data_IF_513985481039
#
_entry.id   IF_513985481039
#
_cell.length_a   1.000
_cell.length_b   1.000
_cell.length_c   1.000
_cell.angle_alpha   90.00
_cell.angle_beta   90.00
_cell.angle_gamma   90.00
#
_symmetry.space_group_name_H-M   'P 1'
#
loop_
_entity.id
_entity.type
_entity.pdbx_description
1 polymer ?
#
# COMPACT_ATOMS: atom_id res chain seq x y z
N UNK A 1 40.34 -22.61 -7.46
CA UNK A 1 39.37 -21.93 -7.10
C UNK A 1 38.27 -21.88 -7.21
N UNK A 2 37.37 -22.36 -6.55
CA UNK A 2 35.84 -22.22 -7.31
C UNK A 2 34.80 -21.16 -6.57
N UNK A 3 34.56 -20.03 -7.51
CA UNK A 3 33.91 -19.03 -7.30
C UNK A 3 32.19 -19.51 -6.99
N UNK A 4 31.59 -19.42 -6.03
CA UNK A 4 30.36 -19.38 -6.09
C UNK A 4 29.35 -18.90 -7.01
N UNK A 5 29.19 -18.84 -7.42
CA UNK A 5 28.00 -18.44 -8.65
C UNK A 5 26.52 -18.80 -8.65
N UNK A 6 26.40 -17.38 -8.39
CA UNK A 6 24.54 -17.52 -7.68
C UNK A 6 24.26 -18.30 -9.21
N UNK A 7 22.64 -19.48 -8.90
CA UNK A 7 22.54 -20.66 -10.01
C UNK A 7 21.29 -19.23 -10.64
N UNK A 8 21.70 -19.34 -12.21
CA UNK A 8 21.28 -18.38 -13.42
C UNK A 8 19.84 -18.48 -13.18
N UNK A 9 18.49 -19.29 -12.79
CA UNK A 9 17.83 -19.82 -12.50
C UNK A 9 16.96 -18.82 -11.71
N UNK A 10 17.59 -18.44 -10.41
CA UNK A 10 16.94 -17.68 -9.27
C UNK A 10 17.39 -16.31 -9.99
N UNK A 11 18.53 -15.92 -10.69
CA UNK A 11 18.42 -14.31 -11.18
C UNK A 11 18.14 -13.89 -12.01
N UNK A 12 17.40 -14.93 -13.04
CA UNK A 12 16.48 -14.53 -14.13
C UNK A 12 15.11 -14.27 -13.47
N UNK A 13 14.47 -15.57 -12.11
CA UNK A 13 13.03 -15.23 -11.95
C UNK A 13 13.03 -14.02 -10.98
N UNK A 14 14.47 -13.36 -10.28
CA UNK A 14 14.65 -12.33 -9.25
C UNK A 14 14.14 -11.35 -10.74
N UNK A 15 14.77 -11.22 -11.81
CA UNK A 15 14.51 -10.17 -12.71
C UNK A 15 13.62 -10.13 -13.45
N UNK A 16 13.15 -10.85 -13.58
CA UNK A 16 11.43 -11.29 -14.04
C UNK A 16 10.28 -10.70 -12.94
N UNK A 17 10.48 -11.13 -11.71
CA UNK A 17 9.63 -10.37 -10.67
C UNK A 17 10.11 -8.34 -10.81
N UNK A 18 11.18 -8.49 -10.71
CA UNK A 18 11.64 -7.04 -10.88
C UNK A 18 10.47 -6.26 -12.14
N UNK A 19 10.85 -6.73 -13.26
CA UNK A 19 9.93 -6.81 -14.30
C UNK A 19 8.93 -6.32 -14.06
N UNK A 20 7.97 -7.27 -13.39
CA UNK A 20 6.59 -7.36 -13.55
C UNK A 20 6.19 -6.61 -13.02
N UNK A 21 6.84 -6.49 -11.40
CA UNK A 21 6.30 -5.79 -10.10
C UNK A 21 6.77 -3.84 -10.98
N UNK A 22 7.56 -3.79 -12.11
CA UNK A 22 7.74 -2.23 -12.04
C UNK A 22 6.72 -2.44 -13.53
N UNK A 23 6.10 -3.36 -13.99
CA UNK A 23 5.07 -2.80 -15.30
C UNK A 23 3.63 -2.75 -14.33
N UNK A 24 3.47 -3.63 -13.77
CA UNK A 24 2.11 -3.31 -12.85
C UNK A 24 1.98 -2.44 -11.96
N UNK A 25 3.37 -2.04 -11.13
CA UNK A 25 2.98 -0.68 -10.47
C UNK A 25 2.80 0.12 -11.34
N UNK A 26 3.15 0.85 -12.39
CA UNK A 26 3.33 1.79 -13.04
C UNK A 26 1.84 1.86 -14.00
N UNK A 27 1.57 0.59 -14.09
CA UNK A 27 -0.19 0.23 -14.44
C UNK A 27 -0.87 0.58 -13.59
N UNK A 28 -1.07 0.45 -12.16
CA UNK A 28 -2.11 0.89 -10.87
C UNK A 28 -1.69 1.94 -10.74
N UNK A 29 -0.57 2.69 -10.63
CA UNK A 29 -0.56 3.95 -10.24
C UNK A 29 -1.06 4.95 -11.43
N UNK A 30 -1.08 4.84 -12.84
CA UNK A 30 -1.73 5.91 -13.58
C UNK A 30 -3.15 5.06 -13.71
N UNK A 31 -3.31 4.60 -13.72
CA UNK A 31 -4.92 4.13 -13.17
C UNK A 31 -5.78 4.53 -11.48
N UNK A 32 -4.83 4.96 -10.89
CA UNK A 32 -5.34 4.91 -10.23
C UNK A 32 -5.31 7.08 -9.68
N UNK A 33 -4.16 7.39 -9.97
CA UNK A 33 -4.10 8.79 -9.90
C UNK A 33 -5.28 9.64 -11.53
N UNK A 34 -5.23 8.50 -12.65
CA UNK A 34 -6.25 9.18 -13.56
C UNK A 34 -7.91 9.19 -13.53
N UNK A 35 -7.84 7.86 -13.06
CA UNK A 35 -9.68 7.60 -12.42
C UNK A 35 -9.46 7.90 -11.35
N UNK A 36 -9.45 8.26 -9.90
CA UNK A 36 -9.23 8.24 -8.32
C UNK A 36 -9.07 9.64 -7.90
N UNK A 37 -7.65 10.23 -8.55
CA UNK A 37 -7.20 11.09 -7.82
C UNK A 37 -6.14 10.47 -6.57
N UNK A 38 -6.13 9.60 -6.59
CA UNK A 38 -4.98 8.95 -5.70
C UNK A 38 -3.69 8.18 -5.91
N UNK A 39 -2.96 8.00 -4.96
CA UNK A 39 -1.23 7.46 -5.45
C UNK A 39 -1.83 5.56 -5.05
N UNK A 40 -1.09 4.99 -5.77
CA UNK A 40 -0.81 3.54 -5.47
C UNK A 40 -0.93 3.18 -4.09
N UNK A 41 0.52 4.22 -3.15
CA UNK A 41 0.65 3.84 -2.16
C UNK A 41 -0.35 4.45 -0.68
N UNK A 42 -1.36 5.48 -1.73
CA UNK A 42 -2.30 5.81 -0.81
C UNK A 42 -3.23 4.69 -0.90
N UNK A 43 -3.44 4.19 -1.74
CA UNK A 43 -4.76 3.19 -2.21
C UNK A 43 -4.32 1.55 -1.43
N UNK A 44 -3.10 1.02 -1.81
CA UNK A 44 -2.58 0.34 -0.60
C UNK A 44 -2.52 0.13 0.72
N UNK A 45 -2.39 1.71 1.64
CA UNK A 45 -2.54 1.86 2.80
C UNK A 45 -3.74 1.53 3.29
N UNK A 46 -5.34 2.29 2.46
CA UNK A 46 -6.22 2.38 3.03
C UNK A 46 -6.53 0.50 3.22
N UNK A 47 -6.09 -0.23 1.65
CA UNK A 47 -6.42 -1.58 1.58
C UNK A 47 -5.92 -2.58 2.82
N UNK A 48 -4.93 -2.28 3.55
CA UNK A 48 -4.48 -2.66 4.49
C UNK A 48 -5.54 -2.13 5.89
N UNK A 49 -5.71 -1.10 5.76
CA UNK A 49 -6.71 -0.47 7.01
C UNK A 49 -8.10 -0.65 7.45
N UNK A 50 -8.44 -1.32 6.07
CA UNK A 50 -9.91 -1.37 5.42
C UNK A 50 -9.72 -3.19 6.25
N UNK A 51 -8.99 -3.94 6.16
CA UNK A 51 -8.75 -5.07 6.76
C UNK A 51 -8.45 -5.38 8.29
N UNK A 52 -8.63 -3.99 8.54
CA UNK A 52 -8.37 -4.46 10.62
C UNK A 52 -9.70 -4.12 11.36
N UNK A 53 -9.70 -4.47 12.66
CA UNK A 53 -10.68 -5.00 13.16
C UNK A 53 -10.89 -3.17 13.55
N UNK A 54 -12.19 -3.25 13.09
CA UNK A 54 -13.01 -1.96 13.21
C UNK A 54 -11.79 -0.90 12.84
N UNK A 55 -11.77 -0.72 11.82
CA UNK A 55 -10.95 0.08 10.83
C UNK A 55 -9.75 0.60 11.69
N UNK A 56 -9.31 0.66 12.44
CA UNK A 56 -8.33 0.74 13.17
C UNK A 56 -7.01 -0.06 13.37
N UNK A 57 -5.58 0.50 12.61
CA UNK A 57 -4.25 -0.23 12.47
C UNK A 57 -3.38 0.51 13.35
N UNK A 58 -2.72 -0.22 14.12
CA UNK A 58 -1.60 0.43 15.05
C UNK A 58 -0.27 0.77 14.03
N UNK A 59 -0.02 1.79 14.02
CA UNK A 59 1.01 2.22 12.86
C UNK A 59 1.79 1.43 12.94
N UNK A 60 2.99 1.08 14.04
CA UNK A 60 3.92 0.07 14.16
C UNK A 60 3.52 -1.20 13.34
N UNK A 61 2.33 -1.67 13.94
CA UNK A 61 1.92 -2.99 12.58
C UNK A 61 1.91 -2.50 11.14
N UNK A 62 1.09 -1.85 10.90
CA UNK A 62 1.25 -1.64 9.41
C UNK A 62 2.52 -0.95 8.79
N UNK A 63 3.60 -0.92 9.54
CA UNK A 63 4.50 -0.35 8.65
C UNK A 63 5.69 -1.65 8.94
N UNK A 64 5.60 -2.45 9.54
CA UNK A 64 5.23 -3.89 9.16
C UNK A 64 4.91 -4.80 8.12
N UNK A 65 3.59 -4.64 7.92
CA UNK A 65 2.74 -5.43 7.07
C UNK A 65 2.63 -5.07 6.08
N UNK A 66 3.02 -3.56 5.33
CA UNK A 66 3.05 -3.32 4.34
C UNK A 66 4.30 -3.01 3.30
N UNK A 67 3.98 -3.43 1.68
CA UNK A 67 5.09 -3.70 1.66
C UNK A 67 6.11 -2.07 0.71
N UNK A 68 5.86 -0.93 1.63
CA UNK A 68 6.33 0.58 1.98
C UNK A 68 7.81 0.48 2.41
N UNK A 69 8.53 1.59 2.36
CA UNK A 69 9.46 2.10 2.86
C UNK A 69 9.27 3.25 3.87
N UNK A 70 9.61 3.03 5.14
CA UNK A 70 9.11 3.72 6.18
C UNK A 70 8.66 5.44 5.43
N UNK A 71 9.74 5.43 5.20
CA UNK A 71 9.78 7.38 4.33
C UNK A 71 8.17 7.26 3.63
N UNK A 72 8.01 6.40 3.10
CA UNK A 72 6.83 6.18 1.86
C UNK A 72 5.82 6.02 2.57
N UNK A 73 5.56 5.24 3.34
CA UNK A 73 4.72 5.06 4.48
C UNK A 73 3.91 6.28 4.88
N UNK A 74 4.82 7.06 5.61
CA UNK A 74 4.88 8.40 6.48
C UNK A 74 4.37 9.11 5.45
N UNK A 75 4.54 9.54 3.92
CA UNK A 75 4.53 10.22 3.10
C UNK A 75 2.75 9.81 2.95
N UNK A 76 2.47 8.97 2.55
CA UNK A 76 1.03 8.40 2.70
C UNK A 76 0.24 8.37 3.47
N UNK A 77 0.53 7.93 4.93
CA UNK A 77 -0.48 8.88 5.50
C UNK A 77 -0.96 10.37 6.21
N UNK A 78 0.58 10.94 5.84
CA UNK A 78 0.09 12.28 6.06
C UNK A 78 -0.65 12.55 5.09
N UNK A 79 -1.03 12.13 3.63
CA UNK A 79 -1.51 12.48 2.68
C UNK A 79 -2.20 12.88 2.76
N UNK A 80 -2.82 10.70 3.15
CA UNK A 80 -4.05 10.62 3.36
C UNK A 80 -5.24 11.23 4.52
N UNK A 81 -4.06 11.56 5.01
CA UNK A 81 -4.62 12.20 6.92
C UNK A 81 -5.11 14.21 6.52
N UNK A 82 -4.28 14.31 5.45
CA UNK A 82 -4.75 15.49 5.11
C UNK A 82 -6.03 16.19 4.00
N UNK A 83 -6.04 14.81 3.39
CA UNK A 83 -7.16 14.63 2.24
C UNK A 83 -8.59 14.25 3.49
N UNK A 84 -8.72 14.03 4.67
CA UNK A 84 -9.30 13.59 5.47
C UNK A 84 -9.97 12.16 5.22
N UNK A 85 -9.07 11.52 4.56
CA UNK A 85 -9.59 9.87 3.92
C UNK A 85 -9.13 8.83 5.68
N UNK A 86 -8.36 9.56 6.42
CA UNK A 86 -7.48 8.48 7.54
C UNK A 86 -7.71 9.34 9.32
N UNK A 87 -7.59 9.22 10.17
CA UNK A 87 -7.16 10.33 11.14
C UNK A 87 -6.44 9.27 11.57
N UNK A 88 -5.36 9.54 12.76
CA UNK A 88 -4.62 9.33 13.64
C UNK A 88 -4.98 9.91 15.08
N UNK A 89 -4.94 8.80 16.14
CA UNK A 89 -5.70 8.44 17.39
C UNK A 89 -4.61 7.87 18.29
N UNK A 90 -4.49 8.55 19.87
CA UNK A 90 -3.63 7.33 20.43
C UNK A 90 -4.42 6.41 21.21
N UNK A 91 -3.63 5.30 22.03
CA UNK A 91 -5.07 4.83 23.03
C UNK A 91 -4.71 5.50 24.56
N UNK A 92 -5.72 5.57 25.43
CA UNK A 92 -5.72 5.87 26.79
C UNK A 92 -4.68 5.61 27.62
N UNK A 93 -4.60 4.15 27.00
CA UNK A 93 -3.83 3.22 28.18
C UNK A 93 -2.45 2.99 27.66
N UNK A 94 -1.62 3.88 26.10
CA UNK A 94 -0.03 3.52 26.18
C UNK A 94 -0.11 5.02 24.98
N UNK A 95 0.11 5.90 25.54
CA UNK A 95 0.44 7.11 24.76
C UNK A 95 1.26 7.30 23.64
N UNK A 96 2.17 5.94 23.79
CA UNK A 96 3.45 6.00 22.72
C UNK A 96 2.39 5.11 21.55
N UNK A 97 1.38 4.07 21.20
CA UNK A 97 0.67 3.78 20.45
C UNK A 97 0.20 4.59 19.77
N UNK A 98 0.14 4.44 18.25
CA UNK A 98 -0.40 5.31 17.21
C UNK A 98 -1.65 4.56 16.56
N UNK A 99 -2.55 5.12 16.30
CA UNK A 99 -3.19 3.96 15.37
C UNK A 99 -3.70 5.15 14.10
N UNK A 100 -3.81 4.39 13.23
CA UNK A 100 -4.61 4.99 11.86
C UNK A 100 -5.85 4.39 11.69
N UNK A 101 -6.57 5.44 11.78
CA UNK A 101 -7.91 4.76 11.77
C UNK A 101 -9.12 5.47 10.14
N UNK A 102 -9.50 4.74 9.64
CA UNK A 102 -10.18 4.94 8.44
C UNK A 102 -11.55 5.76 8.92
N UNK A 103 -11.73 6.75 7.94
CA UNK A 103 -13.06 7.75 8.01
C UNK A 103 -14.07 7.10 7.35
N UNK A 104 -14.90 8.04 7.32
CA UNK A 104 -16.21 7.06 6.55
C UNK A 104 -15.84 7.70 5.07
N UNK A 105 -15.13 8.95 4.62
CA UNK A 105 -14.97 9.36 3.54
C UNK A 105 -13.34 8.70 2.80
N UNK A 106 -12.78 8.15 3.97
CA UNK A 106 -11.93 7.19 3.60
C UNK A 106 -12.44 5.43 2.63
N UNK A 107 -13.06 5.20 3.50
CA UNK A 107 -13.82 3.98 2.83
C UNK A 107 -14.75 4.42 1.80
N UNK A 108 -15.34 5.67 1.77
CA UNK A 108 -15.94 5.79 -0.07
C UNK A 108 -15.03 5.54 -0.85
N UNK A 109 -14.08 6.89 -0.52
CA UNK A 109 -12.81 6.35 -1.68
C UNK A 109 -12.35 4.90 -2.29
N UNK A 110 -11.98 4.27 -0.86
CA UNK A 110 -11.65 3.15 -1.09
C UNK A 110 -12.56 2.15 -1.86
N UNK A 111 -13.77 2.17 -1.52
CA UNK A 111 -14.61 1.54 -2.23
C UNK A 111 -14.71 1.80 -3.79
N UNK A 112 -14.91 2.86 -3.81
CA UNK A 112 -15.25 3.45 -5.35
C UNK A 112 -13.55 3.26 -5.77
N UNK A 113 -12.58 2.76 -5.67
CA UNK A 113 -10.99 2.81 -6.13
C UNK A 113 -11.05 1.47 -6.03
N UNK A 114 -11.13 0.36 -5.42
CA UNK A 114 -11.35 -0.95 -5.70
C UNK A 114 -11.24 -1.88 -6.78
N UNK A 115 -12.46 -1.56 -7.01
CA UNK A 115 -12.56 -2.75 -8.53
C UNK A 115 -11.39 -1.85 -9.84
N UNK A 116 -11.41 -0.59 -9.82
CA UNK A 116 -10.04 -0.25 -10.54
C UNK A 116 -9.04 -0.95 -10.55
N UNK A 117 -8.24 -0.98 -9.05
CA UNK A 117 -7.57 -1.52 -8.67
C UNK A 117 -7.39 -3.22 -9.47
N UNK A 118 -7.95 -3.87 -8.61
CA UNK A 118 -8.50 -4.87 -8.91
C UNK A 118 -8.79 -5.46 -10.55
N UNK A 119 -9.10 -4.97 -11.22
CA UNK A 119 -8.97 -5.08 -12.86
C UNK A 119 -7.51 -5.10 -13.65
N UNK A 120 -7.18 -3.75 -12.96
CA UNK A 120 -5.63 -3.72 -13.60
C UNK A 120 -4.75 -4.00 -13.47
N UNK A 121 -4.61 -4.92 -11.90
CA UNK A 121 -4.23 -5.58 -11.40
C UNK A 121 -4.26 -7.19 -11.76
N UNK A 122 -5.60 -7.43 -12.24
CA UNK A 122 -5.46 -8.89 -12.99
C UNK A 122 -4.99 -8.77 -14.51
N UNK A 123 -5.26 -7.41 -14.78
CA UNK A 123 -5.19 -7.29 -16.74
C UNK A 123 -3.78 -7.16 -16.78
N UNK A 124 -2.73 -6.79 -15.80
CA UNK A 124 -1.30 -6.21 -15.61
C UNK A 124 -0.42 -7.20 -15.43
N UNK A 125 -1.14 -8.22 -15.19
CA UNK A 125 -0.29 -9.39 -13.86
C UNK A 125 0.22 -10.42 -15.23
N UNK A 126 -0.28 -10.79 -16.20
CA UNK A 126 0.46 -11.65 -17.35
C UNK A 126 1.67 -10.62 -18.07
#
# INVERSE_FOLDING_TARGET
MSKVRAPQAPVAEWRALLDRHAVVSCALEKAMQDRHGIGLSEFETLDRIVDANCGKYRMAELAQDIHLSQSALSRAITRLEKDGLVSRSTCDDDRRAVFVCLTDQGRQVYDDALPTHREVLSNSWD
#
